data_IF_039241888153
#
_entry.id   IF_039241888153
#
_cell.length_a   1.000
_cell.length_b   1.000
_cell.length_c   1.000
_cell.angle_alpha   90.00
_cell.angle_beta   90.00
_cell.angle_gamma   90.00
#
_symmetry.space_group_name_H-M   'P 1'
#
loop_
_entity.id
_entity.type
_entity.pdbx_description
1 polymer ?
#
# COMPACT_ATOMS: atom_id res chain seq x y z
N UNK A 1 -18.47 -1.46 -20.46
CA UNK A 1 -18.19 -0.87 -19.64
C UNK A 1 -17.52 0.39 -19.90
N UNK A 2 -18.09 1.23 -18.64
CA UNK A 2 -17.29 2.49 -18.94
C UNK A 2 -16.01 2.97 -18.28
N UNK A 3 -15.34 3.55 -19.19
CA UNK A 3 -14.17 3.41 -18.81
C UNK A 3 -13.99 4.69 -17.56
N UNK A 4 -13.50 4.31 -16.37
CA UNK A 4 -13.14 5.45 -15.26
C UNK A 4 -11.94 6.29 -15.86
N UNK A 5 -11.87 7.01 -15.24
CA UNK A 5 -11.14 8.36 -15.83
C UNK A 5 -9.78 7.64 -15.10
N UNK A 6 -8.30 7.59 -15.76
CA UNK A 6 -7.25 7.13 -14.96
C UNK A 6 -6.67 8.18 -14.01
N UNK A 7 -6.59 7.11 -12.80
CA UNK A 7 -6.04 7.70 -10.98
C UNK A 7 -5.05 9.42 -11.28
N UNK A 8 -5.27 10.02 -10.95
CA UNK A 8 -4.67 10.91 -10.67
C UNK A 8 -3.58 11.36 -9.50
N UNK A 9 -2.45 12.55 -9.67
CA UNK A 9 -1.94 12.93 -8.12
C UNK A 9 -2.70 14.15 -8.13
N UNK A 10 -2.46 14.79 -6.96
CA UNK A 10 -2.55 16.16 -5.92
C UNK A 10 -1.97 16.56 -5.40
N UNK A 11 -1.33 18.17 -5.03
CA UNK A 11 -0.32 18.65 -4.81
C UNK A 11 -1.14 19.05 -3.59
N UNK A 12 -0.03 18.68 -2.33
CA UNK A 12 -1.01 18.81 -0.99
C UNK A 12 0.15 20.26 -0.11
N UNK A 13 -0.12 21.06 0.83
CA UNK A 13 0.23 21.71 1.61
C UNK A 13 0.78 20.41 2.51
N UNK A 14 1.97 21.26 3.40
CA UNK A 14 2.27 20.39 4.50
C UNK A 14 1.49 20.20 5.75
N UNK A 15 0.62 20.64 5.63
CA UNK A 15 -0.49 20.83 6.99
C UNK A 15 -1.41 19.34 7.32
N UNK A 16 -1.10 18.73 7.55
CA UNK A 16 -1.96 17.22 7.64
C UNK A 16 -1.46 16.34 9.08
N UNK A 17 -1.01 16.96 10.10
CA UNK A 17 -1.65 16.68 11.48
C UNK A 17 -3.10 16.94 11.80
N UNK A 18 -3.47 18.07 11.35
CA UNK A 18 -4.58 18.46 12.01
C UNK A 18 -5.68 17.44 11.13
N UNK A 19 -5.33 16.69 10.01
CA UNK A 19 -6.25 16.49 9.16
C UNK A 19 -5.84 15.35 9.44
N UNK A 20 -5.12 14.50 9.55
CA UNK A 20 -4.88 13.20 10.04
C UNK A 20 -5.89 12.52 11.53
N UNK A 21 -5.47 13.87 12.21
CA UNK A 21 -6.19 13.45 13.45
C UNK A 21 -7.48 13.56 14.05
N UNK A 22 -8.33 14.60 12.47
CA UNK A 22 -9.82 14.96 12.27
C UNK A 22 -10.10 13.39 11.73
N UNK A 23 -9.49 13.09 10.68
CA UNK A 23 -9.84 11.84 9.59
C UNK A 23 -9.76 10.65 10.59
N UNK A 24 -8.90 10.63 11.97
CA UNK A 24 -8.70 9.32 13.15
C UNK A 24 -9.64 9.77 13.69
N UNK A 25 -10.34 10.61 14.35
CA UNK A 25 -11.14 10.59 15.14
C UNK A 25 -12.61 10.37 14.86
N UNK A 26 -12.81 10.86 13.68
CA UNK A 26 -13.92 9.91 12.60
C UNK A 26 -13.80 8.71 12.27
N UNK A 27 -12.76 8.58 12.50
CA UNK A 27 -12.65 6.49 11.56
C UNK A 27 -12.97 6.76 10.17
N UNK A 28 -12.29 8.01 9.85
CA UNK A 28 -12.43 8.17 8.22
C UNK A 28 -11.04 8.18 7.37
N UNK A 29 -10.65 7.33 6.36
CA UNK A 29 -9.36 7.61 5.65
C UNK A 29 -9.37 9.29 5.38
N UNK A 30 -7.83 9.75 5.66
CA UNK A 30 -7.58 10.80 5.14
C UNK A 30 -7.52 11.21 3.79
N UNK A 31 -8.58 12.36 3.49
CA UNK A 31 -9.03 12.82 1.69
C UNK A 31 -8.09 14.41 1.90
N UNK A 32 -7.46 14.32 0.52
CA UNK A 32 -7.07 15.77 0.97
C UNK A 32 -7.43 16.87 0.29
N UNK A 33 -7.57 18.18 1.18
CA UNK A 33 -8.44 19.15 1.38
C UNK A 33 -8.31 20.15 0.23
N UNK A 34 -7.05 19.52 -0.91
CA UNK A 34 -6.21 20.23 -2.31
C UNK A 34 -6.85 19.46 -3.19
N UNK A 35 -7.53 17.41 -3.17
CA UNK A 35 -8.08 17.01 -4.23
C UNK A 35 -8.54 17.48 -5.31
N UNK A 36 -9.73 18.68 -5.11
CA UNK A 36 -10.09 19.62 -6.51
C UNK A 36 -9.59 20.69 -7.05
N UNK A 37 -8.28 21.30 -6.42
CA UNK A 37 -7.87 22.38 -6.78
C UNK A 37 -6.85 22.58 -7.91
N UNK A 38 -6.87 23.07 -8.62
CA UNK A 38 -5.97 23.54 -9.87
C UNK A 38 -5.01 24.03 -9.46
N UNK A 39 -4.61 24.91 -8.13
CA UNK A 39 -3.44 25.78 -8.00
C UNK A 39 -2.80 24.78 -7.29
N UNK A 40 -1.54 25.87 -7.14
CA UNK A 40 -0.35 24.88 -6.27
C UNK A 40 -0.32 25.51 -5.36
N UNK A 41 -0.48 25.23 -3.81
CA UNK A 41 0.52 25.97 -2.33
C UNK A 41 2.00 26.76 -3.10
N UNK A 42 1.90 27.75 -2.38
CA UNK A 42 3.27 28.40 -2.21
C UNK A 42 3.96 28.52 -1.04
N UNK A 43 4.11 26.78 -1.04
CA UNK A 43 4.68 26.31 0.16
C UNK A 43 5.10 25.06 -0.25
N UNK A 44 5.91 24.31 0.93
CA UNK A 44 6.18 23.19 0.82
C UNK A 44 4.99 22.00 0.79
N UNK A 45 5.35 21.23 -0.30
CA UNK A 45 4.11 20.55 -0.05
C UNK A 45 4.57 19.08 -0.31
N UNK A 46 3.69 18.05 -0.58
CA UNK A 46 3.64 16.36 -0.77
C UNK A 46 2.73 16.41 -1.35
N UNK A 47 3.26 15.12 -2.71
CA UNK A 47 2.32 14.28 -3.65
C UNK A 47 1.23 13.31 -3.44
N UNK A 48 0.52 13.02 -3.23
CA UNK A 48 -0.81 12.06 -2.78
C UNK A 48 -1.62 11.32 -3.71
N UNK A 49 -1.64 10.06 -3.96
CA UNK A 49 -2.85 9.58 -5.04
C UNK A 49 -3.82 10.00 -4.57
N UNK A 50 -4.89 10.88 -6.11
CA UNK A 50 -6.18 10.55 -5.91
C UNK A 50 -6.66 9.16 -6.09
N UNK A 51 -7.13 9.43 -4.43
CA UNK A 51 -8.31 7.90 -4.57
C UNK A 51 -9.43 8.51 -5.39
N UNK A 52 -10.53 7.59 -5.74
CA UNK A 52 -12.03 7.92 -6.36
C UNK A 52 -12.76 7.97 -5.11
N UNK A 53 -13.86 8.34 -5.15
CA UNK A 53 -15.21 8.69 -3.94
C UNK A 53 -16.03 7.54 -3.68
N UNK A 54 -16.16 7.29 -5.07
CA UNK A 54 -17.23 6.40 -5.14
C UNK A 54 -17.10 4.74 -5.66
N UNK A 55 -17.73 3.77 -5.95
CA UNK A 55 -17.30 2.20 -6.50
C UNK A 55 -16.23 1.53 -5.62
N UNK A 56 -15.88 0.56 -6.54
CA UNK A 56 -15.26 -0.62 -5.84
C UNK A 56 -13.79 -1.08 -6.46
N UNK A 57 -12.78 -1.40 -5.45
CA UNK A 57 -11.93 -1.87 -5.94
C UNK A 57 -11.76 -3.47 -6.20
N UNK A 58 -11.83 -4.45 -7.20
CA UNK A 58 -11.19 -5.75 -6.47
C UNK A 58 -9.92 -6.12 -6.78
N UNK A 59 -9.48 -6.56 -6.21
CA UNK A 59 -7.93 -7.39 -6.63
C UNK A 59 -8.16 -9.16 -6.71
N UNK A 60 -7.87 -9.84 -7.25
CA UNK A 60 -8.13 -11.21 -7.91
C UNK A 60 -6.67 -11.34 -6.81
N UNK A 61 -6.73 -12.16 -5.96
CA UNK A 61 -5.09 -12.34 -5.32
C UNK A 61 -5.43 -14.13 -5.75
N UNK A 62 -4.05 -14.42 -5.98
CA UNK A 62 -3.51 -16.12 -5.82
C UNK A 62 -3.95 -16.66 -4.69
N UNK A 63 -3.66 -16.11 -3.58
CA UNK A 63 -4.34 -17.17 -2.46
C UNK A 63 -5.05 -16.93 -1.52
N UNK A 64 -5.74 -15.70 -1.45
CA UNK A 64 -6.75 -14.78 -0.64
C UNK A 64 -8.31 -14.74 -1.84
N UNK A 65 -7.56 -14.70 -3.06
CA UNK A 65 -9.05 -15.22 -3.80
C UNK A 65 -9.35 -13.58 -4.26
N UNK A 66 -10.25 -13.40 -4.44
CA UNK A 66 -11.14 -11.94 -4.67
C UNK A 66 -11.35 -11.40 -3.96
N UNK A 67 -10.89 -10.40 -3.40
CA UNK A 67 -10.80 -9.31 -2.34
C UNK A 67 -11.29 -8.63 -2.91
N UNK A 68 -12.11 -7.64 -2.23
CA UNK A 68 -12.98 -6.33 -2.69
C UNK A 68 -13.04 -5.22 -1.42
N UNK A 69 -12.72 -3.92 -2.05
CA UNK A 69 -12.93 -2.65 -1.09
C UNK A 69 -13.81 -1.48 -1.76
N UNK A 70 -14.44 -0.80 -1.04
CA UNK A 70 -15.14 0.58 -1.11
C UNK A 70 -14.02 1.45 -1.82
N UNK A 71 -13.73 2.37 -2.38
CA UNK A 71 -12.83 3.73 -2.62
C UNK A 71 -13.21 4.41 -1.76
N UNK A 72 -14.11 4.60 -1.20
CA UNK A 72 -14.44 5.38 0.29
C UNK A 72 -13.86 4.83 1.50
N UNK A 73 -13.12 3.71 1.42
CA UNK A 73 -12.53 3.02 2.34
C UNK A 73 -10.76 3.22 2.23
N UNK A 74 -10.38 3.87 1.21
CA UNK A 74 -9.28 4.03 0.78
C UNK A 74 -8.66 6.00 0.52
N UNK A 75 -7.41 5.87 1.51
CA UNK A 75 -6.80 7.71 1.29
C UNK A 75 -6.22 7.72 0.72
N UNK A 76 -6.01 9.15 0.56
CA UNK A 76 -5.38 9.75 -0.54
C UNK A 76 -3.89 9.52 0.29
N UNK A 77 -3.24 8.41 0.09
CA UNK A 77 -2.01 8.31 0.13
C UNK A 77 -0.91 9.46 -0.38
N UNK A 78 0.63 9.27 0.43
CA UNK A 78 1.55 10.20 0.22
C UNK A 78 2.59 9.37 -0.64
N UNK A 79 2.56 9.49 -2.01
CA UNK A 79 3.02 8.58 -2.86
C UNK A 79 4.96 9.58 -2.98
N UNK A 80 4.96 10.65 -2.84
CA UNK A 80 5.80 11.65 -2.63
C UNK A 80 5.95 12.66 -1.28
N UNK A 81 7.22 12.68 -0.82
CA UNK A 81 7.32 13.54 0.33
C UNK A 81 7.90 14.82 -0.58
N UNK A 82 7.86 15.79 0.29
CA UNK A 82 8.31 17.13 0.43
C UNK A 82 9.90 17.21 0.24
N UNK A 83 10.31 16.50 0.36
CA UNK A 83 12.13 16.70 0.41
C UNK A 83 12.00 15.81 -1.18
N UNK A 84 11.30 15.46 -1.69
CA UNK A 84 10.99 14.83 -3.06
C UNK A 84 11.72 12.92 -2.79
N UNK A 85 11.54 12.89 -1.52
CA UNK A 85 11.83 10.91 -1.58
C UNK A 85 10.37 10.30 -2.03
N UNK A 86 10.65 9.36 -2.75
CA UNK A 86 9.06 8.23 -3.22
C UNK A 86 8.90 7.49 -1.48
N UNK A 87 7.39 7.32 -1.32
CA UNK A 87 7.52 6.91 0.10
C UNK A 87 7.17 5.09 -1.09
N UNK A 88 7.17 4.27 0.24
CA UNK A 88 7.10 2.65 -0.39
C UNK A 88 5.77 2.59 -1.50
N UNK A 89 4.55 3.44 -1.41
CA UNK A 89 4.11 3.08 -2.21
C UNK A 89 4.23 3.39 -3.58
N UNK A 90 5.26 4.15 -3.67
CA UNK A 90 5.85 4.49 -5.06
C UNK A 90 7.06 4.14 -5.42
N UNK A 91 7.88 3.91 -4.31
CA UNK A 91 9.09 3.28 -4.82
C UNK A 91 9.27 1.60 -5.70
N UNK A 92 8.14 1.04 -4.30
CA UNK A 92 8.05 -0.52 -5.07
C UNK A 92 7.26 -0.39 -6.36
N UNK A 93 6.26 0.26 -6.77
CA UNK A 93 5.69 -0.04 -8.00
C UNK A 93 6.29 0.62 -8.97
N UNK A 94 7.15 1.21 -9.19
CA UNK A 94 8.40 1.90 -9.89
C UNK A 94 9.40 0.88 -10.20
N UNK A 95 9.39 0.44 -8.72
CA UNK A 95 10.66 -1.07 -9.24
C UNK A 95 10.65 -2.00 -9.70
N UNK A 96 9.19 -2.66 -9.25
CA UNK A 96 8.01 -3.30 -9.64
C UNK A 96 8.70 -3.37 -11.76
N UNK A 97 8.10 -2.54 -11.84
CA UNK A 97 7.49 -2.24 -13.15
C UNK A 97 9.10 -2.18 -13.83
N UNK A 98 9.72 -1.52 -13.48
CA UNK A 98 11.30 -1.15 -14.11
C UNK A 98 11.93 -2.91 -14.46
N UNK A 99 11.73 -3.31 -13.03
CA UNK A 99 12.54 -4.78 -13.13
C UNK A 99 11.65 -5.71 -13.66
N UNK A 100 10.55 -5.63 -14.59
CA UNK A 100 9.75 -6.59 -15.04
C UNK A 100 8.76 -7.71 -14.11
N UNK A 101 8.96 -6.74 -12.86
CA UNK A 101 8.05 -8.13 -11.85
C UNK A 101 6.75 -8.67 -12.18
N UNK A 102 6.17 -9.73 -12.56
CA UNK A 102 4.96 -10.35 -13.29
C UNK A 102 4.61 -10.62 -12.01
N UNK A 103 4.89 -11.34 -10.55
CA UNK A 103 3.71 -11.72 -9.23
C UNK A 103 4.68 -11.36 -8.42
N UNK A 104 3.66 -10.88 -7.16
CA UNK A 104 4.47 -10.03 -6.25
C UNK A 104 3.61 -10.97 -5.16
N UNK A 105 4.52 -11.38 -4.36
CA UNK A 105 4.45 -12.65 -3.41
C UNK A 105 4.93 -12.11 -2.04
N UNK A 106 4.05 -11.87 -1.22
CA UNK A 106 4.31 -11.32 0.13
C UNK A 106 3.13 -11.86 1.05
N UNK A 107 3.30 -11.44 3.23
CA UNK A 107 2.66 -11.44 3.76
C UNK A 107 1.47 -10.75 3.52
N UNK A 108 0.10 -11.13 3.99
CA UNK A 108 -1.17 -10.73 4.37
C UNK A 108 -1.49 -9.22 4.53
N UNK A 109 0.00 -8.98 5.46
CA UNK A 109 0.29 -7.80 6.03
C UNK A 109 0.15 -6.55 4.91
N UNK A 110 0.54 -7.23 3.76
CA UNK A 110 0.61 -6.15 2.42
C UNK A 110 -0.67 -6.32 1.63
N UNK A 111 -1.80 -6.60 1.83
CA UNK A 111 -3.24 -7.19 1.40
C UNK A 111 -3.41 -5.72 1.22
N UNK A 112 -3.58 -4.90 1.92
CA UNK A 112 -4.35 -3.77 2.31
C UNK A 112 -3.31 -2.28 1.02
N UNK A 113 -1.92 -2.84 1.01
CA UNK A 113 -1.19 -1.71 0.13
C UNK A 113 -1.31 -2.12 -1.28
N UNK A 114 -1.94 -3.40 -1.68
CA UNK A 114 -2.14 -3.97 -2.73
C UNK A 114 -2.91 -3.17 -3.70
N UNK A 115 -4.32 -2.88 -2.94
CA UNK A 115 -5.34 -1.77 -3.40
C UNK A 115 -4.51 -0.13 -3.60
N UNK A 116 -3.72 -0.21 -3.04
CA UNK A 116 -3.28 1.09 -2.89
C UNK A 116 -2.33 1.30 -3.85
N UNK A 117 -1.41 0.22 -4.26
CA UNK A 117 -0.01 0.13 -5.06
C UNK A 117 -1.00 -0.25 -7.03
N UNK A 118 -1.95 -0.75 -6.42
CA UNK A 118 -2.77 -0.69 -7.49
C UNK A 118 -3.44 0.43 -8.80
N UNK A 119 -3.74 1.47 -7.85
CA UNK A 119 -3.90 2.83 -8.21
C UNK A 119 -2.76 3.65 -8.64
N UNK A 120 -1.51 3.14 -8.02
CA UNK A 120 -0.35 3.68 -8.96
C UNK A 120 0.07 3.08 -10.12
N UNK A 121 -0.28 1.99 -10.28
CA UNK A 121 -0.06 1.33 -11.90
C UNK A 121 -0.93 1.65 -12.87
N UNK A 122 -2.31 1.79 -12.18
CA UNK A 122 -3.54 2.62 -13.06
C UNK A 122 -3.00 3.79 -13.25
N UNK A 123 -2.42 4.62 -12.75
CA UNK A 123 -1.90 6.07 -12.75
C UNK A 123 -0.92 6.14 -13.80
N UNK A 124 -0.37 4.91 -13.77
CA UNK A 124 0.89 5.48 -14.83
C UNK A 124 0.56 4.36 -16.12
N UNK A 125 -0.47 4.34 -15.85
CA UNK A 125 -0.92 3.37 -17.35
C UNK A 125 -0.03 2.31 -17.90
N UNK A 126 0.55 1.39 -16.64
CA UNK A 126 1.21 0.08 -16.21
C UNK A 126 0.08 -0.88 -16.04
N UNK A 127 0.82 -2.32 -16.21
CA UNK A 127 0.21 -3.22 -16.24
C UNK A 127 0.36 -4.30 -14.78
N UNK A 128 -1.00 -4.33 -13.49
CA UNK A 128 -0.87 -4.84 -12.58
C UNK A 128 -0.04 -6.15 -12.71
N UNK A 129 0.84 -6.12 -11.56
CA UNK A 129 1.14 -7.79 -11.59
C UNK A 129 0.35 -8.55 -11.05
N UNK A 130 0.04 -9.87 -10.83
CA UNK A 130 -0.34 -11.04 -10.00
C UNK A 130 -0.13 -10.04 -8.30
N UNK A 131 -1.25 -10.79 -7.34
CA UNK A 131 -0.73 -10.33 -6.41
C UNK A 131 -1.01 -11.58 -5.39
N UNK A 132 -0.20 -12.24 -4.64
CA UNK A 132 -0.85 -13.62 -3.83
C UNK A 132 0.03 -13.00 -2.77
N UNK A 133 -0.85 -12.53 -1.53
CA UNK A 133 -0.57 -12.88 -0.25
C UNK A 133 -0.73 -13.69 0.67
N UNK A 134 0.40 -14.13 1.35
CA UNK A 134 0.56 -15.55 2.41
C UNK A 134 0.39 -14.79 3.22
N UNK A 135 -1.11 -15.88 4.05
CA UNK A 135 -1.31 -15.71 5.70
C UNK A 135 0.05 -15.62 6.36
N UNK A 136 -0.24 -15.00 7.62
CA UNK A 136 0.77 -14.81 8.38
C UNK A 136 1.16 -16.23 9.46
N UNK A 137 2.21 -16.23 10.12
CA UNK A 137 2.66 -17.39 10.87
C UNK A 137 1.96 -17.01 12.37
N UNK A 138 1.27 -17.65 12.49
CA UNK A 138 0.17 -17.66 13.78
C UNK A 138 1.59 -18.40 15.05
N UNK A 139 1.56 -17.90 16.51
CA UNK A 139 2.19 -19.10 17.36
C UNK A 139 1.23 -20.33 17.75
N UNK A 140 1.39 -20.76 18.54
CA UNK A 140 0.72 -22.33 19.04
C UNK A 140 -0.39 -21.54 19.74
N UNK A 141 -0.75 -19.84 20.53
CA UNK A 141 -1.39 -19.06 21.10
C UNK A 141 -2.23 -18.33 20.38
N UNK A 142 -2.01 -19.11 18.88
CA UNK A 142 -3.22 -18.08 17.79
C UNK A 142 -2.71 -17.03 17.19
N UNK A 143 -2.15 -15.88 18.16
CA UNK A 143 -1.36 -14.78 17.97
C UNK A 143 -0.27 -14.68 16.88
N UNK A 144 -0.47 -13.67 16.18
CA UNK A 144 1.07 -13.16 15.35
C UNK A 144 2.18 -13.21 15.57
N UNK A 145 2.95 -14.40 15.14
CA UNK A 145 4.50 -14.53 15.87
C UNK A 145 4.84 -13.06 15.11
N UNK A 146 5.31 -12.97 16.62
CA UNK A 146 6.51 -11.93 16.60
C UNK A 146 7.68 -12.38 17.25
N UNK A 147 9.30 -11.20 17.46
CA UNK A 147 9.96 -10.93 18.12
C UNK A 147 9.67 -10.94 19.73
N UNK A 148 8.17 -10.53 20.37
CA UNK A 148 8.04 -10.46 21.62
C UNK A 148 7.46 -11.82 21.93
N UNK A 149 6.67 -13.00 20.93
CA UNK A 149 6.10 -14.09 21.46
C UNK A 149 7.11 -15.10 20.73
N UNK A 150 8.12 -14.94 20.50
CA UNK A 150 9.35 -16.31 20.69
C UNK A 150 9.91 -16.01 19.14
N UNK A 151 9.26 -15.99 18.48
CA UNK A 151 9.68 -15.51 16.94
C UNK A 151 11.32 -15.49 16.78
N UNK A 152 12.39 -16.61 17.19
CA UNK A 152 13.79 -16.56 16.72
C UNK A 152 14.15 -15.97 15.18
N UNK A 153 15.17 -15.34 15.17
CA UNK A 153 15.94 -14.67 13.95
C UNK A 153 16.23 -16.17 12.96
N UNK A 154 16.38 -16.26 11.97
CA UNK A 154 16.79 -17.03 11.18
C UNK A 154 18.40 -17.90 11.97
N UNK A 155 19.12 -17.08 12.23
CA UNK A 155 20.04 -16.49 12.61
C UNK A 155 20.32 -17.73 13.89
N UNK A 156 19.21 -17.54 14.86
CA UNK A 156 19.02 -18.26 15.79
C UNK A 156 19.01 -19.80 15.82
N UNK A 157 18.41 -20.31 14.37
CA UNK A 157 17.92 -21.62 14.26
C UNK A 157 19.31 -22.40 13.50
N UNK A 158 20.08 -21.57 13.01
CA UNK A 158 21.52 -21.88 12.83
C UNK A 158 21.94 -22.26 14.06
N UNK A 159 21.95 -21.24 14.87
CA UNK A 159 23.04 -21.13 16.27
C UNK A 159 22.64 -22.27 17.16
N UNK A 160 21.16 -23.03 16.66
CA UNK A 160 21.01 -24.13 17.48
C UNK A 160 21.05 -25.74 16.63
N UNK A 161 21.71 -25.26 15.54
CA UNK A 161 22.11 -26.61 14.58
C UNK A 161 21.24 -26.87 13.50
N UNK A 162 20.25 -26.36 13.36
CA UNK A 162 18.99 -26.29 12.38
C UNK A 162 20.20 -26.32 10.86
N UNK A 163 19.85 -27.32 10.31
CA UNK A 163 20.64 -27.51 9.45
C UNK A 163 19.05 -26.65 7.88
N UNK A 164 19.79 -26.03 6.90
CA UNK A 164 19.18 -26.02 5.44
C UNK A 164 19.37 -27.52 5.22
N UNK A 165 17.90 -27.86 5.18
CA UNK A 165 17.97 -29.74 4.51
C UNK A 165 18.51 -29.48 3.31
N UNK A 166 19.42 -30.73 2.97
CA UNK A 166 20.33 -30.96 1.58
C UNK A 166 18.66 -31.24 0.89
N UNK A 167 18.82 -30.72 -0.28
CA UNK A 167 17.50 -31.31 -1.30
C UNK A 167 18.74 -32.25 -2.35
#
# INVERSE_FOLDING_TARGET
MSRQAPPTVVICRIELESIREKARAEGKPVRSPWRDRTDRPDAAFVVRMKMPDDGVMTIEDAVQGSVTVQHAQLDDMVILRADGSPTYMLAVVVDDHDMGVTHVIRGDDHLNNAFRQTMVYRGMGWDVPVFAHIPLIHGADGAKLSKRHGALGVDAYRDMGFLLTPW
#
